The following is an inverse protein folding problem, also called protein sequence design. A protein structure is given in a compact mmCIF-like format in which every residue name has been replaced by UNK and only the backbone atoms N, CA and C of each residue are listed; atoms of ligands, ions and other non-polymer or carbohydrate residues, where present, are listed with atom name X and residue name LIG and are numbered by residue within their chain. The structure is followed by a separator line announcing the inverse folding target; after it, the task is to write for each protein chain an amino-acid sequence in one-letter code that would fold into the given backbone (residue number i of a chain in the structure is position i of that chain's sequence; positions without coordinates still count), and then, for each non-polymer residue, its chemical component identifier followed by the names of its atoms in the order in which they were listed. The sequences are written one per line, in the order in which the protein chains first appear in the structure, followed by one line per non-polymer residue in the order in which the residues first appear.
data_IF_474105743633
#
_entry.id   IF_474105743633
#
_cell.length_a   1.000
_cell.length_b   1.000
_cell.length_c   1.000
_cell.angle_alpha   90.00
_cell.angle_beta   90.00
_cell.angle_gamma   90.00
#
_symmetry.space_group_name_H-M   'P 1'
#
loop_
_entity.id
_entity.type
_entity.pdbx_description
1 polymer ?
#
# COMPACT_ATOMS: atom_id res chain seq x y z
N UNK A 1 -4.00 7.12 26.52
CA UNK A 1 -4.99 7.38 27.12
C UNK A 1 -6.65 7.12 26.29
N UNK A 2 -6.86 6.38 25.22
CA UNK A 2 -8.04 6.38 24.68
C UNK A 2 -9.06 5.77 25.05
N UNK A 3 -9.86 6.02 25.59
CA UNK A 3 -11.02 5.21 26.30
C UNK A 3 -11.26 4.72 25.29
N UNK A 4 -11.75 2.77 25.49
CA UNK A 4 -12.14 2.08 24.71
C UNK A 4 -13.65 1.89 23.98
N UNK A 5 -13.73 2.71 22.94
CA UNK A 5 -14.96 2.92 22.31
C UNK A 5 -14.68 2.00 21.16
N UNK A 6 -15.74 1.18 21.39
CA UNK A 6 -15.97 0.39 20.35
C UNK A 6 -16.98 0.32 19.32
N UNK A 7 -16.62 0.89 18.40
CA UNK A 7 -17.19 1.64 17.33
C UNK A 7 -17.81 0.23 16.49
N UNK A 8 -18.94 -0.42 15.97
CA UNK A 8 -19.28 -1.43 15.37
C UNK A 8 -18.53 -1.03 13.81
N UNK A 9 -17.04 -1.91 13.27
CA UNK A 9 -17.08 -1.95 12.16
C UNK A 9 -17.99 -2.26 10.93
N UNK A 10 -18.11 -1.05 10.04
CA UNK A 10 -19.54 -1.23 8.96
C UNK A 10 -18.73 -2.24 8.08
N UNK A 11 -19.13 -3.24 7.00
CA UNK A 11 -18.10 -3.05 5.57
C UNK A 11 -17.48 -2.05 4.85
N UNK A 12 -16.62 -2.07 4.68
CA UNK A 12 -15.37 -1.06 4.18
C UNK A 12 -14.19 -1.62 2.37
N UNK A 13 -14.15 -0.89 1.96
CA UNK A 13 -13.17 -1.08 0.94
C UNK A 13 -11.89 -0.29 1.65
N UNK A 14 -10.70 -0.91 1.66
CA UNK A 14 -9.74 -0.65 1.84
C UNK A 14 -8.45 -0.95 1.42
N UNK A 15 -7.50 -0.28 1.26
CA UNK A 15 -5.96 -0.78 0.68
C UNK A 15 -4.64 -0.22 1.05
N UNK A 16 -4.06 -0.27 0.22
CA UNK A 16 -2.32 -0.19 0.21
C UNK A 16 -2.00 0.75 -1.03
N UNK A 17 -0.94 1.06 -0.83
CA UNK A 17 0.16 1.22 -2.52
C UNK A 17 1.24 0.16 -2.59
N UNK A 18 1.94 -0.32 -3.35
CA UNK A 18 3.56 -1.15 -3.02
C UNK A 18 4.58 -0.40 -2.70
N UNK A 19 4.48 1.13 -2.82
CA UNK A 19 5.56 2.16 -2.21
C UNK A 19 5.19 3.52 -1.65
N UNK A 20 4.26 3.15 -0.65
CA UNK A 20 4.02 3.78 0.37
C UNK A 20 5.21 5.00 0.53
N UNK A 21 6.25 4.17 1.57
CA UNK A 21 6.77 5.49 2.33
C UNK A 21 7.74 5.80 1.24
N UNK A 22 7.96 5.27 0.18
CA UNK A 22 9.01 5.87 -1.05
C UNK A 22 9.44 7.53 -1.50
N UNK A 23 8.29 8.24 -1.44
CA UNK A 23 8.42 9.60 -1.41
C UNK A 23 8.82 9.91 0.06
N UNK A 24 8.35 9.58 1.23
CA UNK A 24 8.70 9.93 2.17
C UNK A 24 10.37 9.87 2.82
N UNK A 25 10.95 8.78 2.51
CA UNK A 25 12.18 8.16 3.36
C UNK A 25 13.12 9.56 2.41
N UNK A 26 13.28 9.46 0.18
CA UNK A 26 13.88 9.98 -0.04
C UNK A 26 13.40 11.72 -0.04
N UNK A 27 12.28 11.77 0.65
CA UNK A 27 12.49 13.70 1.21
C UNK A 27 12.92 14.01 2.53
N UNK A 28 12.59 12.91 3.17
CA UNK A 28 13.71 13.39 4.49
C UNK A 28 15.33 12.62 4.59
N UNK A 29 15.34 11.98 3.65
CA UNK A 29 16.78 11.50 3.84
C UNK A 29 16.84 11.57 2.28
N UNK A 30 17.58 12.99 2.05
CA UNK A 30 18.43 13.02 0.99
C UNK A 30 19.41 12.71 -0.06
N UNK A 31 20.31 12.90 1.01
CA UNK A 31 21.64 11.45 0.74
C UNK A 31 21.54 9.94 0.87
N UNK A 32 22.27 9.19 0.32
CA UNK A 32 22.24 7.84 0.84
C UNK A 32 22.66 7.39 1.93
N UNK A 33 21.56 6.42 2.24
CA UNK A 33 21.87 6.16 3.71
C UNK A 33 23.12 4.73 3.22
N UNK A 34 24.01 5.04 4.31
CA UNK A 34 25.24 3.49 4.12
C UNK A 34 24.70 2.83 5.21
N UNK A 35 24.62 1.39 4.87
CA UNK A 35 25.06 0.42 5.69
C UNK A 35 25.14 1.12 7.74
N UNK A 36 26.06 1.22 8.09
CA UNK A 36 26.31 2.00 9.34
C UNK A 36 24.88 3.20 9.33
N UNK A 37 24.47 4.10 8.30
CA UNK A 37 23.48 4.48 8.97
C UNK A 37 22.35 4.27 9.32
N UNK A 38 22.23 2.63 8.00
CA UNK A 38 20.86 2.53 8.87
C UNK A 38 20.96 1.86 9.93
N UNK A 39 21.78 1.34 10.55
CA UNK A 39 22.02 0.48 11.83
C UNK A 39 21.84 1.59 12.99
N UNK A 40 22.41 2.69 12.78
CA UNK A 40 22.36 4.26 13.67
C UNK A 40 20.71 4.92 13.41
N UNK A 41 20.19 4.62 12.23
CA UNK A 41 19.28 5.72 12.24
C UNK A 41 17.64 4.37 12.88
N UNK A 42 18.02 3.11 12.06
CA UNK A 42 16.84 2.33 12.67
C UNK A 42 16.62 2.18 14.60
N UNK A 43 17.42 2.32 15.34
CA UNK A 43 17.28 2.42 17.26
C UNK A 43 15.94 3.34 17.15
N UNK A 44 16.15 4.40 16.32
CA UNK A 44 15.67 5.87 16.60
C UNK A 44 14.32 6.11 16.11
N UNK A 45 14.18 5.26 15.28
CA UNK A 45 12.89 4.77 14.58
C UNK A 45 11.90 4.06 15.16
N UNK A 46 12.82 2.99 15.31
CA UNK A 46 11.81 1.43 15.90
C UNK A 46 12.19 1.22 17.11
N UNK A 47 12.94 1.95 18.02
CA UNK A 47 12.90 1.72 19.41
C UNK A 47 14.34 0.13 19.79
N UNK A 48 13.64 -0.18 20.89
CA UNK A 48 13.86 -1.77 21.09
C UNK A 48 14.02 -2.68 20.15
N UNK A 49 12.47 -2.44 19.07
CA UNK A 49 12.81 -3.42 18.08
C UNK A 49 13.11 -3.34 17.03
N UNK A 50 14.14 -2.59 17.06
CA UNK A 50 14.93 -2.56 15.81
C UNK A 50 16.05 -3.51 16.03
N UNK A 51 16.45 -4.41 16.89
CA UNK A 51 17.31 -5.37 16.89
C UNK A 51 16.27 -6.89 16.16
N UNK A 52 15.31 -7.11 16.23
CA UNK A 52 14.25 -7.96 15.50
C UNK A 52 14.16 -7.57 14.03
N UNK A 53 14.30 -6.19 13.74
CA UNK A 53 13.71 -5.85 12.38
C UNK A 53 15.06 -5.78 11.88
N UNK A 54 16.55 -5.08 12.14
CA UNK A 54 17.73 -5.80 11.51
C UNK A 54 18.11 -7.10 11.17
N UNK A 55 17.56 -8.37 11.97
CA UNK A 55 17.74 -9.73 12.01
C UNK A 55 16.89 -9.94 10.59
N UNK A 56 16.21 -9.56 10.61
CA UNK A 56 14.69 -9.45 9.36
C UNK A 56 15.13 -9.04 8.39
N UNK A 57 15.33 -7.74 8.57
CA UNK A 57 15.60 -6.32 6.96
C UNK A 57 17.32 -5.90 7.29
N UNK A 58 18.32 -7.16 7.18
CA UNK A 58 19.44 -6.67 7.07
C UNK A 58 20.19 -5.84 6.32
N UNK A 59 21.15 -4.63 6.31
CA UNK A 59 21.74 -3.91 5.24
C UNK A 59 21.77 -4.78 3.99
N UNK A 60 21.49 -4.24 2.69
CA UNK A 60 21.53 -4.74 1.69
C UNK A 60 22.90 -4.62 0.85
N UNK A 61 23.69 -5.23 0.92
CA UNK A 61 25.18 -5.12 0.18
C UNK A 61 25.82 -3.52 0.65
N UNK A 62 26.59 -2.48 0.23
CA UNK A 62 27.43 -1.79 0.52
C UNK A 62 26.38 -0.51 -0.08
N UNK A 63 25.71 -0.23 -0.43
CA UNK A 63 25.07 0.93 -1.30
C UNK A 63 24.18 0.94 -0.51
N UNK A 64 23.34 2.39 -1.46
CA UNK A 64 22.30 2.83 -0.71
C UNK A 64 20.77 2.34 -0.01
N UNK A 65 21.00 2.44 1.14
CA UNK A 65 19.94 1.59 1.80
C UNK A 65 18.67 2.28 2.05
N UNK A 66 18.12 3.94 1.60
CA UNK A 66 16.91 4.00 1.61
C UNK A 66 15.70 3.12 0.65
N UNK A 67 16.00 2.50 0.12
CA UNK A 67 15.15 1.72 -0.39
C UNK A 67 14.73 0.69 0.52
N UNK A 68 15.91 0.11 1.28
CA UNK A 68 15.35 -0.65 2.17
C UNK A 68 14.41 -0.34 2.95
N UNK A 69 14.78 1.02 3.50
CA UNK A 69 13.94 1.54 4.97
C UNK A 69 12.93 2.27 4.20
N UNK A 70 12.99 2.10 2.77
CA UNK A 70 11.21 2.56 2.28
C UNK A 70 10.34 1.20 2.44
N UNK A 71 11.23 -0.23 1.58
CA UNK A 71 10.03 -0.99 1.91
C UNK A 71 9.46 -1.28 3.38
N UNK A 72 10.40 -1.21 4.70
CA UNK A 72 10.05 -1.60 5.81
C UNK A 72 9.31 -0.33 6.62
N UNK A 73 9.05 0.84 6.18
CA UNK A 73 8.21 2.11 6.45
C UNK A 73 7.23 1.62 5.77
N UNK A 74 6.87 1.38 4.60
CA UNK A 74 5.97 1.09 4.17
C UNK A 74 5.13 0.01 4.42
N UNK A 75 5.63 -0.79 5.23
CA UNK A 75 5.03 -2.63 5.92
C UNK A 75 4.79 -1.60 7.06
N UNK A 76 5.59 -1.10 7.86
CA UNK A 76 5.25 -0.72 9.10
C UNK A 76 4.08 0.32 9.29
N UNK A 77 3.99 1.32 8.67
CA UNK A 77 3.00 2.56 8.59
C UNK A 77 1.83 2.43 7.99
N UNK A 78 1.71 1.54 6.87
CA UNK A 78 1.01 1.68 5.95
C UNK A 78 0.09 0.05 5.44
N UNK A 79 1.16 -0.71 5.01
CA UNK A 79 0.55 -2.17 4.88
C UNK A 79 0.05 -3.23 5.85
N UNK A 80 0.84 -2.87 6.76
CA UNK A 80 0.27 -3.82 7.84
C UNK A 80 -0.54 -3.48 9.01
N UNK A 81 -0.01 -2.16 9.04
CA UNK A 81 -1.65 -1.72 9.90
C UNK A 81 -3.12 -1.73 9.24
N UNK A 82 -2.91 -1.21 8.12
CA UNK A 82 -4.16 -1.62 7.03
C UNK A 82 -4.64 -2.85 6.80
N UNK A 83 -3.97 -4.14 6.62
CA UNK A 83 -4.12 -5.58 7.10
C UNK A 83 -4.83 -5.70 8.41
N UNK A 84 -4.22 -5.20 9.49
CA UNK A 84 -5.06 -5.40 10.92
C UNK A 84 -6.35 -4.96 10.47
N UNK A 85 -6.50 -3.58 10.43
CA UNK A 85 -7.82 -3.09 10.02
C UNK A 85 -9.05 -4.26 9.44
N UNK A 86 -8.09 -4.21 8.23
CA UNK A 86 -9.19 -5.10 7.15
C UNK A 86 -9.33 -6.33 7.87
N UNK A 87 -9.12 -7.12 8.80
CA UNK A 87 -9.12 -8.26 9.39
C UNK A 87 -10.27 -8.45 10.42
N UNK A 88 -10.56 -6.67 11.11
CA UNK A 88 -11.21 -6.59 11.36
C UNK A 88 -13.18 -5.88 11.66
N UNK A 89 -12.54 -5.98 10.14
CA UNK A 89 -14.04 -5.65 9.47
C UNK A 89 -14.21 -6.67 8.22
N UNK A 90 -15.58 -6.29 7.75
CA UNK A 90 -16.08 -7.45 6.58
C UNK A 90 -15.33 -6.41 5.61
N UNK A 91 -14.08 -6.54 5.07
CA UNK A 91 -13.04 -5.90 4.38
C UNK A 91 -13.10 -6.35 2.89
N UNK A 92 -13.31 -5.19 2.13
CA UNK A 92 -12.53 -5.50 0.30
C UNK A 92 -11.28 -4.95 0.10
N UNK A 93 -10.14 -5.80 0.77
CA UNK A 93 -8.95 -5.21 0.16
C UNK A 93 -8.01 -5.53 -0.93
N UNK A 94 -8.08 -4.30 -1.44
CA UNK A 94 -6.84 -4.35 -2.70
C UNK A 94 -5.36 -3.84 -2.68
N UNK A 95 -4.38 -3.83 -3.44
CA UNK A 95 -3.18 -3.71 -3.06
C UNK A 95 -3.05 -2.38 -4.71
N UNK A 96 -2.53 -1.31 -4.74
CA UNK A 96 -2.18 -0.66 -6.12
C UNK A 96 -1.17 -0.54 -6.31
N UNK A 97 -0.54 -1.26 -7.46
CA UNK A 97 0.77 -1.46 -7.55
C UNK A 97 0.79 -0.88 -8.94
N UNK A 98 -0.09 -0.56 -9.65
CA UNK A 98 -0.04 0.48 -11.19
C UNK A 98 0.61 1.86 -11.33
N UNK A 99 2.27 1.86 -11.87
CA UNK A 99 2.77 2.98 -11.84
C UNK A 99 1.94 4.22 -12.46
N UNK A 100 2.56 5.41 -11.78
CA UNK A 100 2.39 6.86 -11.74
C UNK A 100 3.25 7.50 -12.82
N UNK A 101 3.29 7.53 -13.96
CA UNK A 101 4.03 7.93 -14.83
C UNK A 101 4.12 10.20 -14.41
N UNK A 102 5.13 10.67 -14.71
CA UNK A 102 5.09 12.42 -14.75
C UNK A 102 4.06 12.78 -16.35
N UNK A 103 3.04 13.37 -16.04
CA UNK A 103 1.57 13.87 -16.89
C UNK A 103 1.33 15.20 -16.68
N UNK A 104 1.24 15.81 -17.60
CA UNK A 104 0.91 17.06 -17.45
C UNK A 104 1.77 18.22 -16.41
N UNK A 105 0.56 18.59 -15.45
CA UNK A 105 1.10 19.34 -14.07
C UNK A 105 1.81 18.36 -12.95
N UNK A 106 1.61 17.06 -13.21
CA UNK A 106 2.31 16.23 -12.04
C UNK A 106 3.61 16.09 -12.35
N UNK A 107 4.48 16.02 -11.40
CA UNK A 107 5.77 15.35 -11.73
C UNK A 107 6.30 14.37 -10.53
N UNK A 108 6.09 13.26 -10.96
CA UNK A 108 6.32 11.97 -9.92
C UNK A 108 7.61 11.80 -9.44
N UNK A 109 8.40 12.69 -9.84
CA UNK A 109 9.80 12.23 -9.09
C UNK A 109 10.62 11.26 -8.90
N UNK A 110 11.49 11.15 -7.42
CA UNK A 110 11.40 9.62 -7.26
C UNK A 110 10.55 8.50 -7.55
N UNK A 111 9.10 8.80 -7.40
CA UNK A 111 7.94 8.13 -7.27
C UNK A 111 8.00 7.85 -9.07
N UNK A 112 8.48 8.48 -10.23
CA UNK A 112 8.40 8.17 -11.32
C UNK A 112 8.76 6.55 -11.79
N UNK A 113 7.09 5.95 -12.56
CA UNK A 113 6.90 4.75 -13.11
C UNK A 113 7.28 3.93 -11.71
N UNK A 114 6.60 4.40 -10.40
CA UNK A 114 5.97 3.84 -9.19
C UNK A 114 4.79 3.81 -8.44
N UNK A 115 4.37 3.27 -7.63
CA UNK A 115 2.63 3.32 -7.17
C UNK A 115 3.21 3.61 -5.44
N UNK A 116 3.60 5.58 -5.20
CA UNK A 116 3.58 5.56 -3.97
C UNK A 116 2.56 6.24 -3.39
N UNK A 117 2.66 7.10 -2.16
CA UNK A 117 1.26 6.67 -1.72
C UNK A 117 0.85 8.04 -2.04
N UNK A 118 -0.35 7.82 -1.91
CA UNK A 118 -1.99 8.99 -3.15
C UNK A 118 -1.64 8.72 -4.17
N UNK A 119 -0.68 8.10 -5.34
CA UNK A 119 -0.48 7.55 -6.42
C UNK A 119 -1.84 7.05 -6.75
N UNK A 120 -2.80 6.48 -6.32
CA UNK A 120 -3.72 5.80 -7.24
C UNK A 120 -5.08 6.87 -7.35
N UNK A 121 -5.00 8.05 -6.43
CA UNK A 121 -6.18 9.24 -6.15
C UNK A 121 -6.39 9.96 -7.67
N UNK A 122 -5.24 10.09 -8.85
CA UNK A 122 -5.43 10.39 -9.87
C UNK A 122 -6.05 9.56 -10.74
N UNK A 123 -5.99 8.14 -10.62
CA UNK A 123 -6.70 7.19 -11.46
C UNK A 123 -7.87 7.15 -10.95
N UNK A 124 -8.64 6.97 -9.52
CA UNK A 124 -9.49 6.74 -8.87
C UNK A 124 -10.84 8.28 -9.53
N UNK A 125 -10.15 9.32 -9.41
CA UNK A 125 -10.50 10.46 -9.59
C UNK A 125 -10.62 10.63 -10.71
N UNK A 126 -10.50 9.96 -12.22
CA UNK A 126 -10.16 10.45 -13.51
C UNK A 126 -9.38 11.51 -13.69
N UNK A 127 -8.50 12.05 -12.83
CA UNK A 127 -8.15 13.67 -13.29
C UNK A 127 -6.88 13.67 -14.05
N UNK A 128 -6.54 14.44 -14.48
CA UNK A 128 -6.21 14.45 -16.16
C UNK A 128 -6.06 13.10 -17.42
N UNK A 129 -7.13 13.05 -17.41
CA UNK A 129 -8.19 11.72 -18.59
C UNK A 129 -7.53 12.07 -19.96
N UNK A 130 -6.90 13.45 -20.17
CA UNK A 130 -6.92 13.89 -21.36
C UNK A 130 -5.30 13.09 -21.77
N UNK A 131 -4.11 13.44 -20.61
CA UNK A 131 -3.03 12.79 -20.71
C UNK A 131 -2.87 11.26 -20.58
N UNK A 132 -3.82 10.51 -19.68
CA UNK A 132 -3.80 9.10 -19.58
C UNK A 132 -3.69 8.24 -21.13
N UNK A 133 -2.61 7.17 -20.99
CA UNK A 133 -2.76 5.89 -22.11
C UNK A 133 -3.69 5.33 -21.94
N UNK A 134 -4.36 4.07 -22.94
CA UNK A 134 -5.10 3.90 -22.95
C UNK A 134 -5.27 2.60 -21.44
N UNK A 135 -4.09 2.45 -21.27
CA UNK A 135 -3.47 1.41 -20.09
C UNK A 135 -4.06 2.47 -18.64
N UNK A 136 -3.94 3.49 -18.48
CA UNK A 136 -4.14 4.06 -17.42
C UNK A 136 -5.33 4.99 -17.63
N UNK A 137 -6.24 4.60 -18.54
CA UNK A 137 -7.62 4.25 -18.55
C UNK A 137 -8.21 3.39 -18.25
N UNK A 138 -7.90 2.30 -19.02
CA UNK A 138 -8.25 1.05 -18.60
C UNK A 138 -8.38 0.80 -16.83
N UNK A 139 -7.44 0.91 -16.04
CA UNK A 139 -6.85 0.94 -14.69
C UNK A 139 -7.67 2.71 -13.73
N UNK A 140 -8.02 3.41 -14.06
CA UNK A 140 -9.01 4.51 -13.76
C UNK A 140 -10.59 4.00 -14.39
N UNK A 141 -11.00 3.66 -15.01
CA UNK A 141 -12.50 3.20 -15.42
C UNK A 141 -12.40 2.01 -14.55
N UNK A 142 -11.72 1.06 -14.31
CA UNK A 142 -11.66 -0.44 -13.62
C UNK A 142 -11.66 -0.19 -11.95
N UNK A 143 -10.68 0.71 -11.28
CA UNK A 143 -10.90 1.94 -10.05
C UNK A 143 -12.24 2.12 -9.40
N UNK A 144 -12.62 3.40 -10.59
CA UNK A 144 -13.80 3.89 -10.63
C UNK A 144 -15.27 2.63 -10.02
N UNK A 145 -15.23 2.43 -11.37
CA UNK A 145 -15.88 0.99 -11.38
C UNK A 145 -16.46 0.47 -9.92
N UNK A 146 -15.19 -0.40 -9.52
CA UNK A 146 -15.67 -0.86 -7.74
C UNK A 146 -16.04 -0.15 -7.03
N UNK A 147 -15.35 1.13 -7.04
CA UNK A 147 -15.29 2.22 -5.76
C UNK A 147 -16.82 2.66 -5.89
N UNK A 148 -17.35 2.50 -7.27
CA UNK A 148 -18.62 3.30 -7.55
C UNK A 148 -20.11 2.41 -7.18
N UNK A 149 -19.50 0.91 -7.49
CA UNK A 149 -20.38 -0.07 -7.25
C UNK A 149 -20.34 -0.06 -5.70
N UNK A 150 -19.31 -0.16 -4.83
CA UNK A 150 -19.46 -0.37 -3.58
C UNK A 150 -20.09 0.55 -3.40
N UNK A 151 -20.62 1.78 -3.44
CA UNK A 151 -20.67 3.27 -2.94
C UNK A 151 -22.24 2.91 -2.91
N UNK A 152 -22.66 2.11 -4.29
CA UNK A 152 -24.18 2.29 -4.68
C UNK A 152 -24.81 0.83 -3.74
N UNK A 153 -24.31 -0.35 -3.62
CA UNK A 153 -24.43 -1.44 -3.21
C UNK A 153 -23.97 -2.20 -1.96
N UNK A 154 -22.84 -1.69 -1.83
CA UNK A 154 -22.11 -2.37 -0.60
C UNK A 154 -21.41 -3.63 -1.10
N UNK A 155 -21.49 -3.97 -2.67
CA UNK A 155 -20.74 -4.70 -3.54
C UNK A 155 -19.94 -4.37 -4.37
N UNK A 156 -18.74 -4.59 -4.10
CA UNK A 156 -17.61 -4.10 -5.60
C UNK A 156 -17.67 -4.69 -7.04
N UNK A 157 -18.78 -5.85 -6.92
CA UNK A 157 -18.77 -6.46 -8.02
C UNK A 157 -19.74 -6.28 -8.92
N UNK A 158 -20.73 -5.38 -8.39
CA UNK A 158 -22.69 -4.83 -8.94
C UNK A 158 -22.69 -3.54 -8.67
N UNK A 159 -23.98 -2.85 -9.34
CA UNK A 159 -24.37 -3.03 -10.41
C UNK A 159 -24.01 -3.54 -12.00
N UNK A 160 -22.85 -2.68 -11.86
CA UNK A 160 -21.89 -2.97 -13.12
C UNK A 160 -20.47 -3.95 -13.08
N UNK A 161 -21.01 -4.73 -14.58
CA UNK A 161 -19.58 -5.81 -14.70
C UNK A 161 -18.50 -4.82 -14.45
N UNK A 162 -17.59 -5.70 -13.77
CA UNK A 162 -16.01 -5.68 -13.38
C UNK A 162 -15.27 -6.75 -13.98
N UNK A 163 -13.99 -6.65 -14.34
CA UNK A 163 -13.06 -7.86 -15.05
C UNK A 163 -12.72 -8.84 -14.25
N UNK A 164 -12.80 -8.73 -12.97
CA UNK A 164 -12.65 -10.01 -11.61
C UNK A 164 -13.74 -9.77 -10.63
N UNK A 165 -13.99 -11.28 -10.24
CA UNK A 165 -14.49 -11.11 -8.97
C UNK A 165 -13.57 -10.99 -7.82
N UNK A 166 -14.19 -9.60 -7.29
CA UNK A 166 -13.10 -9.44 -5.82
C UNK A 166 -14.26 -9.83 -4.55
N UNK A 167 -14.02 -10.89 -4.06
CA UNK A 167 -14.23 -11.50 -2.74
C UNK A 167 -14.27 -10.43 -1.39
N UNK A 168 -14.65 -10.45 -0.23
CA UNK A 168 -14.67 -10.33 1.27
C UNK A 168 -13.28 -10.79 1.43
N UNK A 169 -12.46 -10.11 2.47
CA UNK A 169 -11.44 -11.41 3.13
C UNK A 169 -11.85 -12.13 4.09
N UNK A 170 -11.24 -13.42 3.81
CA UNK A 170 -11.65 -14.78 4.86
C UNK A 170 -10.32 -14.72 5.44
N UNK A 171 -10.32 -14.94 6.67
CA UNK A 171 -9.35 -15.45 7.62
C UNK A 171 -8.54 -17.05 6.63
N UNK A 172 -8.84 -17.63 6.13
CA UNK A 172 -7.55 -19.07 5.58
C UNK A 172 -7.16 -18.16 4.13
N UNK A 173 -7.46 -17.25 3.93
CA UNK A 173 -7.13 -17.08 2.30
C UNK A 173 -7.25 -15.24 1.63
N UNK A 174 -6.62 -14.43 2.28
CA UNK A 174 -6.39 -12.93 2.42
C UNK A 174 -6.73 -12.81 0.76
N UNK A 175 -7.83 -12.62 0.04
CA UNK A 175 -7.79 -12.16 -0.99
C UNK A 175 -7.93 -10.86 -1.31
N UNK A 176 -6.96 -10.01 -2.22
CA UNK A 176 -6.27 -8.84 -2.48
C UNK A 176 -6.96 -8.75 -4.01
N UNK A 177 -7.95 -7.61 -4.06
CA UNK A 177 -7.96 -7.37 -5.72
C UNK A 177 -6.30 -6.82 -5.82
N UNK A 178 -5.67 -6.99 -6.96
CA UNK A 178 -3.88 -5.76 -6.82
C UNK A 178 -4.55 -5.44 -8.49
N UNK A 179 -4.53 -3.73 -8.11
CA UNK A 179 -4.83 -3.21 -9.51
C UNK A 179 -2.99 -2.37 -10.26
N UNK A 180 -2.72 -3.61 -11.19
CA UNK A 180 -1.88 -3.85 -12.39
C UNK A 180 -2.32 -3.44 -13.51
N UNK A 181 -1.91 -3.49 -14.43
CA UNK A 181 -2.39 -3.97 -16.13
C UNK A 181 -1.21 -5.24 -16.30
N UNK A 182 -2.41 -6.44 -16.48
CA UNK A 182 -3.94 -6.47 -16.37
C UNK A 182 -3.98 -6.17 -14.72
N UNK A 183 -5.58 -6.28 -14.67
CA UNK A 183 -5.67 -6.07 -13.16
C UNK A 183 -5.51 -7.80 -12.41
N UNK A 184 -5.28 -8.44 -11.13
CA UNK A 184 -5.02 -9.36 -10.94
C UNK A 184 -5.75 -10.16 -9.38
N UNK A 185 -6.22 -10.94 -9.40
CA UNK A 185 -6.25 -11.31 -7.95
C UNK A 185 -4.97 -12.46 -7.04
N UNK A 186 -4.51 -11.56 -6.16
CA UNK A 186 -3.57 -11.99 -5.48
C UNK A 186 -3.65 -12.93 -4.14
N UNK A 187 -3.15 -13.59 -3.26
CA UNK A 187 -3.74 -14.21 -2.25
C UNK A 187 -2.41 -14.05 -0.90
N UNK A 188 -2.46 -13.50 0.23
CA UNK A 188 -1.85 -13.67 1.43
C UNK A 188 -0.55 -12.49 1.02
N UNK A 189 -1.01 -11.06 0.37
CA UNK A 189 0.18 -10.31 0.42
C UNK A 189 0.84 -9.70 1.61
N UNK A 190 1.91 -9.53 1.36
CA UNK A 190 3.31 -9.67 2.61
C UNK A 190 2.66 -10.33 3.63
N UNK A 191 2.15 -11.65 3.83
CA UNK A 191 1.75 -11.93 4.58
C UNK A 191 2.66 -12.54 6.28
N UNK A 192 3.93 -13.43 5.38
CA UNK A 192 4.90 -13.32 6.67
C UNK A 192 5.49 -12.02 7.25
N UNK A 193 5.99 -11.35 6.01
CA UNK A 193 6.21 -9.84 7.03
C UNK A 193 5.26 -9.09 7.63
N UNK A 194 4.30 -9.40 7.65
CA UNK A 194 3.20 -8.47 8.22
C UNK A 194 2.70 -9.24 9.60
N UNK A 195 2.89 -10.28 9.41
CA UNK A 195 2.98 -11.34 10.52
C UNK A 195 3.82 -11.32 11.33
N UNK A 196 5.41 -10.78 10.86
CA UNK A 196 6.26 -10.28 12.04
C UNK A 196 5.97 -8.42 12.50
N UNK A 197 5.44 -7.96 11.90
CA UNK A 197 5.47 -6.80 12.10
C UNK A 197 4.15 -6.55 13.59
N UNK A 198 3.05 -7.32 13.39
CA UNK A 198 2.52 -7.71 13.76
C UNK A 198 2.12 -8.46 15.33
N UNK A 199 4.02 -9.12 15.36
CA UNK A 199 4.29 -9.48 16.60
C UNK A 199 5.25 -8.68 17.43
N UNK A 200 5.84 -7.53 16.54
CA UNK A 200 6.39 -6.82 17.37
C UNK A 200 5.87 -5.65 17.73
N UNK A 201 4.60 -5.06 17.28
CA UNK A 201 4.03 -4.00 17.17
C UNK A 201 4.29 -2.64 16.21
N UNK A 202 3.31 -2.09 16.26
CA UNK A 202 3.18 -0.61 15.22
C UNK A 202 2.73 0.45 16.93
N UNK A 203 4.74 1.10 17.18
CA UNK A 203 4.30 1.91 18.24
C UNK A 203 5.36 3.36 18.05
#
# INVERSE_FOLDING_TARGET
MFSSTSFPLKPLIIGTMTEEALGYVYGELTQPLSPLGYLTVGPILFGSNFSAIAMRYPPEGSGDQRPLLARLVTQWVFACPTRVLAHKAAAYSYVFGYPLHTMGIINAGICEARACHSYELPFLFQAFWLNFTNADRYISQTLATYWTNYAKSKNPNHPVKVPLAWSKLASQSEKYLNFTDPVQITTNYLMNDCNFWDGIGYY
#
